data_IF_430120908465
#
_entry.id   IF_430120908465
#
_cell.length_a   1.000
_cell.length_b   1.000
_cell.length_c   1.000
_cell.angle_alpha   90.00
_cell.angle_beta   90.00
_cell.angle_gamma   90.00
#
_symmetry.space_group_name_H-M   'P 1'
#
loop_
_entity.id
_entity.type
_entity.pdbx_description
1 polymer ?
#
# COMPACT_ATOMS: atom_id res chain seq x y z
N UNK A 1 6.81 11.97 -4.75
CA UNK A 1 6.40 12.46 -3.21
C UNK A 1 7.28 11.11 -2.46
N UNK A 2 7.46 10.33 -2.62
CA UNK A 2 8.48 9.24 -2.09
C UNK A 2 9.86 9.46 -2.20
N UNK A 3 10.73 9.97 -3.63
CA UNK A 3 11.62 10.73 -3.76
C UNK A 3 11.65 12.32 -2.78
N UNK A 4 10.85 13.10 -2.46
CA UNK A 4 10.58 14.11 -1.63
C UNK A 4 11.17 13.36 -0.02
N UNK A 5 10.29 12.22 0.38
CA UNK A 5 10.21 11.40 1.45
C UNK A 5 12.02 10.96 1.92
N UNK A 6 12.74 10.39 0.99
CA UNK A 6 13.92 9.74 1.13
C UNK A 6 14.74 11.69 0.97
N UNK A 7 14.94 12.14 -0.42
CA UNK A 7 15.66 13.26 -0.20
C UNK A 7 15.97 14.41 0.74
N UNK A 8 14.74 14.86 1.43
CA UNK A 8 14.31 16.15 2.21
C UNK A 8 13.72 14.99 3.54
N UNK A 9 14.07 13.58 4.04
CA UNK A 9 14.20 13.54 5.42
C UNK A 9 12.03 13.25 6.02
N UNK A 10 11.30 13.90 5.01
CA UNK A 10 10.22 13.72 4.95
C UNK A 10 9.34 12.81 5.88
N UNK A 11 10.18 11.71 5.91
CA UNK A 11 9.27 10.23 6.41
C UNK A 11 9.89 10.78 7.80
N UNK A 12 10.77 11.29 8.28
CA UNK A 12 11.11 11.59 9.35
C UNK A 12 10.40 12.83 10.43
N UNK A 13 10.50 14.19 9.53
CA UNK A 13 9.92 15.14 10.21
C UNK A 13 8.47 15.71 9.66
N UNK A 14 7.56 15.03 8.92
CA UNK A 14 6.17 14.95 9.12
C UNK A 14 5.69 13.60 9.19
N UNK A 15 4.52 13.89 10.62
CA UNK A 15 4.17 12.63 11.26
C UNK A 15 3.25 12.00 9.95
N UNK A 16 2.97 10.88 9.92
CA UNK A 16 2.10 9.87 9.04
C UNK A 16 2.37 10.31 7.63
N UNK A 17 3.84 10.95 7.45
CA UNK A 17 3.91 11.11 5.90
C UNK A 17 3.11 10.23 4.99
N UNK A 18 4.06 8.82 5.54
CA UNK A 18 4.23 7.58 4.91
C UNK A 18 2.68 6.60 4.84
N UNK A 19 2.31 6.92 5.79
CA UNK A 19 0.72 6.21 6.01
C UNK A 19 -0.20 7.05 4.83
N UNK A 20 0.35 8.28 5.09
CA UNK A 20 -0.87 9.21 3.56
C UNK A 20 -0.49 8.88 2.60
N UNK A 21 0.80 9.06 2.15
CA UNK A 21 1.33 8.03 0.70
C UNK A 21 0.50 7.24 0.63
N UNK A 22 0.71 5.94 1.15
CA UNK A 22 0.22 5.09 0.96
C UNK A 22 -1.10 4.97 0.47
N UNK A 23 -1.83 5.25 1.65
CA UNK A 23 -3.56 6.01 1.35
C UNK A 23 -3.83 6.63 -0.03
N UNK A 24 -3.03 7.88 -0.21
CA UNK A 24 -3.66 8.36 -1.35
C UNK A 24 -3.14 7.17 -2.72
N UNK A 25 -1.86 6.61 -2.34
CA UNK A 25 -1.33 6.18 -3.73
C UNK A 25 -2.05 4.21 -4.18
N UNK A 26 -2.73 4.12 -3.27
CA UNK A 26 -4.22 3.00 -3.08
C UNK A 26 -5.12 3.82 -3.86
N UNK A 27 -5.58 4.42 -3.22
CA UNK A 27 -6.69 5.42 -4.05
C UNK A 27 -6.60 5.65 -5.53
N UNK A 28 -5.55 6.01 -5.96
CA UNK A 28 -5.13 6.80 -7.17
C UNK A 28 -4.76 5.70 -8.05
N UNK A 29 -3.67 4.75 -7.78
CA UNK A 29 -3.70 3.48 -8.45
C UNK A 29 -5.39 2.74 -8.92
N UNK A 30 -5.96 2.54 -7.77
CA UNK A 30 -7.41 2.24 -8.23
C UNK A 30 -8.05 2.96 -9.22
N UNK A 31 -8.07 4.80 -8.92
CA UNK A 31 -8.57 4.85 -10.33
C UNK A 31 -7.96 5.00 -11.59
N UNK A 32 -6.54 4.69 -11.26
CA UNK A 32 -6.29 4.77 -12.91
C UNK A 32 -6.62 3.40 -13.24
N UNK A 33 -6.65 2.15 -12.54
CA UNK A 33 -6.95 0.66 -12.88
C UNK A 33 -8.35 0.73 -13.89
N UNK A 34 -9.30 1.63 -12.91
CA UNK A 34 -10.57 1.58 -13.11
C UNK A 34 -11.16 2.33 -14.79
N UNK A 35 -10.06 3.54 -14.74
CA UNK A 35 -9.93 4.63 -16.21
C UNK A 35 -9.97 3.62 -17.07
N UNK A 36 -8.38 3.05 -17.03
CA UNK A 36 -8.32 1.70 -18.05
C UNK A 36 -9.35 1.00 -18.37
N UNK A 37 -9.80 0.18 -17.82
CA UNK A 37 -10.66 -0.25 -17.95
C UNK A 37 -11.79 0.19 -18.06
N UNK A 38 -12.35 1.15 -17.89
CA UNK A 38 -13.30 1.87 -18.55
C UNK A 38 -12.99 2.33 -20.40
N UNK A 39 -11.63 2.73 -19.80
CA UNK A 39 -11.86 3.07 -21.62
C UNK A 39 -11.79 1.58 -22.68
N UNK A 40 -11.48 0.69 -22.32
CA UNK A 40 -11.36 -0.44 -22.97
C UNK A 40 -12.99 -1.01 -23.63
N UNK A 41 -13.57 -0.76 -22.10
CA UNK A 41 -15.02 -0.65 -22.09
C UNK A 41 -15.88 -0.34 -23.10
N UNK A 42 -15.31 1.08 -23.48
CA UNK A 42 -16.20 1.75 -24.17
C UNK A 42 -15.31 1.92 -25.62
N UNK A 43 -14.61 0.50 -26.44
CA UNK A 43 -14.42 0.53 -27.38
C UNK A 43 -14.92 -0.36 -28.18
N UNK A 44 -16.15 0.05 -29.00
CA UNK A 44 -16.87 -0.97 -29.94
C UNK A 44 -16.72 -2.36 -30.08
N UNK A 45 -15.32 -2.70 -30.80
CA UNK A 45 -14.95 -3.73 -30.75
C UNK A 45 -14.67 -4.95 -29.43
N UNK A 46 -15.06 -4.15 -28.32
CA UNK A 46 -14.69 -5.08 -27.08
C UNK A 46 -15.64 -4.33 -26.06
N UNK A 47 -17.18 -4.29 -26.63
CA UNK A 47 -18.50 -3.85 -25.85
C UNK A 47 -18.37 -5.30 -24.83
N UNK A 48 -17.50 -5.46 -23.98
CA UNK A 48 -18.11 -6.00 -22.73
C UNK A 48 -19.01 -5.29 -22.29
N UNK A 49 -20.40 -5.80 -21.85
CA UNK A 49 -20.98 -5.43 -20.91
C UNK A 49 -21.05 -5.57 -19.38
N UNK A 50 -19.66 -5.01 -19.42
CA UNK A 50 -18.51 -5.08 -17.98
C UNK A 50 -19.73 -4.79 -16.34
N UNK A 51 -19.55 -5.59 -15.83
CA UNK A 51 -20.92 -5.39 -14.49
C UNK A 51 -20.04 -4.27 -13.35
N UNK A 52 -21.03 -2.91 -13.05
CA UNK A 52 -19.94 -2.50 -11.98
C UNK A 52 -19.30 -3.08 -11.04
N UNK A 53 -19.60 -4.25 -10.95
CA UNK A 53 -18.60 -5.02 -9.86
C UNK A 53 -17.51 -5.61 -10.46
N UNK A 54 -17.61 -5.96 -11.72
CA UNK A 54 -16.37 -6.69 -12.50
C UNK A 54 -15.31 -5.12 -12.22
N UNK A 55 -15.64 -4.19 -12.44
CA UNK A 55 -15.17 -2.93 -13.04
C UNK A 55 -14.65 -2.34 -11.27
N UNK A 56 -14.80 -2.63 -10.33
CA UNK A 56 -14.73 -2.08 -8.89
C UNK A 56 -13.37 -3.28 -8.57
N UNK A 57 -14.24 -4.63 -8.94
CA UNK A 57 -12.94 -5.83 -8.32
C UNK A 57 -11.23 -5.64 -9.38
N UNK A 58 -11.32 -5.40 -10.60
CA UNK A 58 -10.26 -5.02 -10.99
C UNK A 58 -9.42 -4.20 -10.85
N UNK A 59 -10.47 -2.71 -10.37
CA UNK A 59 -9.65 -1.65 -10.03
C UNK A 59 -9.37 -1.80 -8.95
N UNK A 60 -9.83 -2.40 -7.51
CA UNK A 60 -9.06 -2.92 -6.52
C UNK A 60 -7.85 -3.83 -6.29
N UNK A 61 -8.21 -5.10 -7.31
CA UNK A 61 -6.77 -5.59 -7.74
C UNK A 61 -5.33 -4.86 -8.37
N UNK A 62 -5.76 -4.54 -9.02
CA UNK A 62 -4.57 -3.26 -9.94
C UNK A 62 -3.99 -2.73 -8.98
N UNK A 63 -4.59 -1.90 -8.12
CA UNK A 63 -4.05 -0.96 -7.31
C UNK A 63 -3.29 -2.10 -6.19
N UNK A 64 -3.81 -3.03 -5.82
CA UNK A 64 -3.25 -3.92 -4.67
C UNK A 64 -2.03 -4.71 -5.58
N UNK A 65 -2.23 -4.40 -6.76
CA UNK A 65 -0.89 -5.58 -7.08
C UNK A 65 0.24 -4.17 -7.61
N UNK A 66 -0.26 -3.02 -7.67
CA UNK A 66 0.94 -2.15 -7.45
C UNK A 66 1.25 -1.86 -6.56
N UNK A 67 0.94 -1.99 -5.35
CA UNK A 67 1.22 -2.04 -3.77
C UNK A 67 2.35 -2.90 -3.24
N UNK A 68 1.85 -3.85 -3.73
CA UNK A 68 2.87 -5.10 -3.74
C UNK A 68 4.18 -5.21 -4.43
N UNK A 69 4.06 -4.44 -5.66
CA UNK A 69 5.58 -4.65 -6.06
C UNK A 69 5.91 -3.10 -5.65
N UNK A 70 5.56 -2.24 -5.20
CA UNK A 70 6.55 -1.03 -4.36
C UNK A 70 6.85 -1.91 -3.19
N UNK A 71 6.00 -2.51 -1.95
CA UNK A 71 7.10 -3.19 -1.60
C UNK A 71 8.59 -4.59 -1.46
N UNK A 72 8.23 -4.95 -3.06
CA UNK A 72 8.98 -5.91 -3.46
C UNK A 72 10.56 -4.82 -3.63
N UNK A 73 10.23 -3.44 -4.19
CA UNK A 73 11.00 -2.57 -4.37
C UNK A 73 11.87 -2.44 -2.96
N UNK A 74 10.75 -2.04 -2.08
CA UNK A 74 11.57 -1.35 -1.00
C UNK A 74 12.40 -2.67 0.08
N UNK A 75 11.86 -3.70 -0.29
CA UNK A 75 12.36 -5.20 0.12
C UNK A 75 13.92 -5.02 -0.80
N UNK A 76 14.49 -4.87 -1.93
CA UNK A 76 14.99 -5.19 -2.68
C UNK A 76 16.00 -4.20 -2.46
N UNK A 77 15.67 -2.81 -2.36
CA UNK A 77 16.83 -1.62 -1.52
C UNK A 77 17.37 -2.23 -0.93
N UNK A 78 16.74 -2.67 0.23
CA UNK A 78 17.18 -3.14 1.63
C UNK A 78 17.84 -4.28 1.85
N UNK A 79 17.59 -5.13 1.09
CA UNK A 79 17.99 -6.39 1.15
C UNK A 79 19.44 -6.03 0.40
N UNK A 80 19.73 -5.58 -1.14
CA UNK A 80 20.66 -5.65 -1.66
C UNK A 80 21.34 -4.02 -1.93
N UNK A 81 21.21 -3.56 -1.45
CA UNK A 81 21.97 -1.84 -0.94
C UNK A 81 21.94 -1.44 0.17
N UNK A 82 21.18 -2.04 1.34
CA UNK A 82 21.90 -1.61 2.25
C UNK A 82 21.03 -0.72 3.18
N UNK A 83 19.76 -0.23 2.30
CA UNK A 83 19.10 1.21 2.58
C UNK A 83 18.32 0.56 3.79
N UNK A 84 17.73 1.83 4.28
CA UNK A 84 15.97 1.21 4.90
C UNK A 84 15.12 2.58 4.29
N UNK A 85 14.18 1.29 3.59
CA UNK A 85 12.90 1.50 2.78
C UNK A 85 12.31 1.47 3.96
N UNK A 86 11.94 -0.11 4.43
CA UNK A 86 10.67 -0.06 4.99
C UNK A 86 11.28 -0.09 6.37
N UNK A 87 10.10 1.16 6.96
CA UNK A 87 10.65 1.61 8.37
C UNK A 87 10.64 0.76 9.58
N UNK A 88 12.22 0.63 10.92
CA UNK A 88 12.27 0.06 11.86
C UNK A 88 11.45 0.65 12.55
N UNK A 89 10.42 -0.68 13.29
CA UNK A 89 9.44 -0.40 14.77
C UNK A 89 10.00 -1.49 15.55
N UNK A 90 10.12 -0.42 16.85
CA UNK A 90 10.31 -0.93 18.14
C UNK A 90 9.05 -2.03 18.46
N UNK A 91 9.71 -2.75 19.48
CA UNK A 91 8.59 -3.95 19.84
C UNK A 91 9.24 -4.56 21.15
N UNK A 92 7.99 -4.77 21.74
CA UNK A 92 8.84 -5.24 23.48
C UNK A 92 8.33 -6.90 23.90
N UNK A 93 7.99 -7.59 22.63
CA UNK A 93 7.93 -8.68 22.68
C UNK A 93 7.93 -9.10 21.22
N UNK A 94 8.58 -10.58 21.37
CA UNK A 94 8.45 -11.42 20.02
C UNK A 94 7.63 -12.65 20.10
N UNK A 95 7.02 -13.20 19.01
CA UNK A 95 6.35 -14.70 19.19
C UNK A 95 6.78 -15.44 17.82
N UNK A 96 7.70 -16.46 18.25
CA UNK A 96 8.34 -17.28 17.29
C UNK A 96 8.38 -18.74 17.55
N UNK A 97 7.82 -19.79 16.44
CA UNK A 97 8.16 -21.31 16.57
C UNK A 97 9.75 -21.46 16.44
N UNK A 98 10.56 -20.81 15.94
CA UNK A 98 11.74 -20.72 15.91
C UNK A 98 13.08 -21.18 17.11
N UNK A 99 12.22 -20.76 18.25
CA UNK A 99 12.92 -20.36 19.40
C UNK A 99 12.39 -21.60 20.38
N UNK A 100 11.67 -22.58 19.66
CA UNK A 100 11.33 -24.21 20.25
C UNK A 100 12.14 -24.41 20.11
N UNK A 101 12.90 -25.48 21.45
CA UNK A 101 14.06 -26.10 21.00
C UNK A 101 13.50 -27.67 20.53
N UNK A 102 12.30 -27.88 21.14
CA UNK A 102 11.63 -29.37 20.45
C UNK A 102 11.49 -29.70 19.41
N UNK A 103 11.51 -28.59 18.36
CA UNK A 103 11.01 -28.63 17.08
C UNK A 103 9.54 -29.05 16.74
N UNK A 104 8.57 -28.97 17.61
CA UNK A 104 7.19 -29.14 17.80
C UNK A 104 6.16 -28.14 17.12
N UNK A 105 6.79 -27.11 16.85
CA UNK A 105 6.13 -25.63 16.41
C UNK A 105 4.96 -24.98 17.37
N UNK A 106 5.57 -25.10 18.38
CA UNK A 106 5.24 -24.53 19.53
C UNK A 106 5.80 -23.02 19.62
N UNK A 107 5.06 -22.29 19.55
CA UNK A 107 5.34 -20.81 19.71
C UNK A 107 5.95 -20.47 21.20
N UNK A 108 7.08 -20.20 20.89
CA UNK A 108 7.31 -19.66 21.99
C UNK A 108 7.31 -18.00 22.24
N UNK A 109 6.84 -17.05 23.27
CA UNK A 109 6.98 -15.80 23.96
C UNK A 109 7.74 -15.51 24.25
N UNK A 110 7.93 -14.32 23.75
CA UNK A 110 9.38 -13.69 24.84
C UNK A 110 8.35 -12.04 25.14
N UNK A 111 8.57 -11.79 26.14
CA UNK A 111 8.41 -10.64 26.41
C UNK A 111 8.88 -9.21 27.34
N UNK A 112 8.24 -8.88 27.61
CA UNK A 112 9.13 -7.58 28.23
C UNK A 112 10.62 -7.40 28.03
N UNK A 113 10.84 -7.38 26.49
CA UNK A 113 12.19 -7.26 26.30
C UNK A 113 12.37 -5.51 26.22
N UNK A 114 13.35 -5.18 26.84
CA UNK A 114 13.71 -4.26 27.46
C UNK A 114 15.36 -3.56 26.53
N UNK A 115 15.95 -4.30 25.99
CA UNK A 115 17.05 -4.35 25.19
C UNK A 115 17.41 -5.80 24.86
N UNK A 116 18.53 -5.41 23.37
CA UNK A 116 18.76 -6.44 22.92
C UNK A 116 20.63 -6.20 22.46
N UNK A 117 21.22 -7.33 22.64
CA UNK A 117 22.53 -7.25 23.06
C UNK A 117 22.68 -7.87 21.51
N UNK A 118 23.72 -7.56 21.14
CA UNK A 118 24.49 -7.82 19.68
C UNK A 118 25.90 -8.30 20.05
N UNK A 119 26.18 -9.61 19.87
CA UNK A 119 27.24 -10.45 19.75
C UNK A 119 27.73 -10.73 18.19
N UNK A 120 28.74 -10.05 18.20
CA UNK A 120 30.15 -10.22 16.96
C UNK A 120 30.81 -11.42 16.71
N UNK A 121 30.96 -11.92 15.80
CA UNK A 121 31.94 -12.60 15.26
C UNK A 121 33.10 -13.00 16.48
N UNK A 122 33.73 -11.38 16.38
CA UNK A 122 34.95 -11.77 17.26
C UNK A 122 34.68 -11.54 19.03
N UNK A 123 33.12 -12.14 19.14
CA UNK A 123 33.14 -12.24 20.58
C UNK A 123 32.88 -11.14 21.47
N UNK A 124 33.35 -9.38 20.90
CA UNK A 124 32.52 -8.23 21.06
C UNK A 124 30.92 -8.49 21.28
N UNK A 125 30.45 -7.62 22.46
CA UNK A 125 29.02 -7.47 22.73
C UNK A 125 28.94 -5.73 22.69
N UNK A 126 27.92 -5.44 22.05
CA UNK A 126 27.47 -4.38 22.23
C UNK A 126 25.85 -4.16 22.35
N UNK A 127 25.15 -3.79 23.09
CA UNK A 127 23.83 -3.06 23.20
C UNK A 127 23.35 -2.65 22.13
N UNK A 128 22.01 -3.03 21.90
CA UNK A 128 21.25 -2.33 20.82
C UNK A 128 21.40 -0.59 21.04
N UNK A 129 20.86 -0.69 22.29
CA UNK A 129 20.34 0.47 22.87
C UNK A 129 19.03 1.20 22.76
N UNK A 130 17.96 0.53 22.10
CA UNK A 130 16.95 1.07 21.42
C UNK A 130 15.92 0.97 22.37
N UNK A 131 15.96 0.34 23.38
CA UNK A 131 14.91 0.16 24.36
C UNK A 131 13.73 -0.92 24.32
N UNK A 132 14.74 -1.83 23.37
CA UNK A 132 13.25 -2.82 23.06
C UNK A 132 13.90 -3.89 21.99
N UNK A 133 13.07 -5.01 20.86
CA UNK A 133 13.46 -5.52 19.46
C UNK A 133 13.19 -4.43 18.80
N UNK A 134 14.03 -4.42 17.85
CA UNK A 134 14.27 -3.93 16.29
C UNK A 134 13.64 -4.81 15.00
N UNK A 135 11.95 -4.74 14.79
CA UNK A 135 11.86 -5.29 13.46
C UNK A 135 12.07 -4.08 12.54
N UNK A 136 12.95 -5.13 11.55
CA UNK A 136 13.81 -4.37 10.72
C UNK A 136 12.55 -4.12 9.01
N UNK A 137 11.34 -4.20 9.40
CA UNK A 137 10.42 -3.50 8.27
C UNK A 137 9.20 -4.77 8.04
N UNK A 138 8.89 -5.54 8.59
CA UNK A 138 7.69 -6.54 8.40
C UNK A 138 6.02 -5.27 9.10
N UNK A 139 6.40 -4.78 10.47
CA UNK A 139 5.60 -3.90 10.66
C UNK A 139 5.06 -3.12 9.56
N UNK A 140 5.91 -2.39 9.12
CA UNK A 140 6.05 -1.10 8.18
C UNK A 140 5.42 -1.80 7.10
N UNK A 141 5.61 -2.87 6.04
CA UNK A 141 5.41 -3.39 5.14
C UNK A 141 3.97 -3.91 5.31
N UNK A 142 3.70 -4.32 6.38
CA UNK A 142 2.07 -4.77 7.06
C UNK A 142 1.11 -3.60 6.89
N UNK A 143 1.60 -2.64 7.58
CA UNK A 143 1.30 -1.29 7.54
C UNK A 143 0.81 -0.85 6.33
N UNK A 144 1.11 -0.69 5.36
CA UNK A 144 1.45 -0.10 4.09
C UNK A 144 0.74 -0.71 2.89
N UNK A 145 0.74 -2.05 3.14
CA UNK A 145 -0.28 -2.79 2.21
C UNK A 145 -1.63 -3.01 3.01
N UNK A 146 -1.95 -2.74 4.03
CA UNK A 146 -3.13 -2.16 5.18
C UNK A 146 -3.75 -0.82 4.48
N UNK A 147 -3.00 0.25 4.39
CA UNK A 147 -3.72 1.17 3.87
C UNK A 147 -3.73 1.53 2.70
N UNK A 148 -3.05 0.88 1.94
CA UNK A 148 -3.70 1.24 0.39
C UNK A 148 -4.82 0.14 0.28
N UNK A 149 -4.67 -0.82 1.16
CA UNK A 149 -6.14 -2.26 0.92
C UNK A 149 -6.57 -0.62 1.26
N UNK A 150 -6.99 -0.15 2.39
CA UNK A 150 -8.51 0.83 2.47
C UNK A 150 -8.57 1.55 1.29
N UNK A 151 -7.75 2.27 0.98
CA UNK A 151 -7.62 3.58 0.23
C UNK A 151 -8.55 2.77 -1.31
N UNK A 152 -7.76 1.60 -1.70
CA UNK A 152 -8.01 0.78 -2.65
C UNK A 152 -9.86 0.65 -2.21
N UNK A 153 -10.28 0.06 -1.61
CA UNK A 153 -11.51 -0.80 -1.51
C UNK A 153 -12.19 1.07 -1.46
N UNK A 154 -12.06 2.11 -0.48
CA UNK A 154 -12.73 3.56 -0.87
C UNK A 154 -13.39 3.76 -2.30
N UNK A 155 -12.37 3.46 -3.28
CA UNK A 155 -11.96 3.82 -4.38
C UNK A 155 -12.68 2.98 -4.87
N UNK A 156 -12.91 1.76 -4.88
CA UNK A 156 -13.75 0.79 -5.76
C UNK A 156 -15.27 0.99 -5.64
N UNK A 157 -15.67 1.11 -3.93
CA UNK A 157 -16.91 1.41 -3.90
C UNK A 157 -17.84 2.55 -4.61
N UNK A 158 -16.60 3.69 -4.56
CA UNK A 158 -17.32 4.80 -5.25
C UNK A 158 -17.39 4.44 -6.37
N UNK A 159 -16.41 4.19 -7.15
CA UNK A 159 -16.47 3.69 -8.65
C UNK A 159 -17.33 2.51 -9.34
N UNK A 160 -17.90 1.69 -7.73
CA UNK A 160 -19.18 0.73 -8.63
C UNK A 160 -20.69 1.55 -8.26
N UNK A 161 -20.54 2.42 -7.42
CA UNK A 161 -21.57 3.65 -7.39
C UNK A 161 -21.35 4.30 -8.69
N UNK A 162 -21.05 4.88 -9.18
CA UNK A 162 -20.50 5.99 -10.15
C UNK A 162 -21.17 4.89 -11.13
N UNK A 163 -20.51 3.69 -11.34
CA UNK A 163 -21.19 3.55 -12.61
C UNK A 163 -22.68 2.41 -12.70
N UNK A 164 -23.27 1.92 -11.64
CA UNK A 164 -24.40 1.36 -11.39
C UNK A 164 -25.74 2.97 -11.66
N UNK A 165 -25.16 4.10 -11.06
CA UNK A 165 -25.98 4.89 -11.27
C UNK A 165 -26.05 5.57 -12.74
N UNK A 166 -25.11 5.57 -13.40
CA UNK A 166 -24.72 5.76 -14.64
C UNK A 166 -23.90 7.96 -14.41
N UNK A 167 -23.54 8.37 -13.46
CA UNK A 167 -22.56 8.83 -13.53
C UNK A 167 -23.89 9.98 -12.50
N UNK A 168 -25.31 9.50 -12.07
CA UNK A 168 -26.18 10.68 -11.62
C UNK A 168 -26.00 11.39 -10.10
N UNK A 169 -24.68 10.64 -9.58
CA UNK A 169 -24.13 10.99 -8.48
C UNK A 169 -23.15 12.12 -7.56
N UNK A 170 -23.61 13.18 -7.01
CA UNK A 170 -22.77 14.17 -6.85
C UNK A 170 -21.38 13.87 -6.21
N UNK A 171 -20.74 13.37 -5.66
CA UNK A 171 -19.66 13.24 -5.21
C UNK A 171 -18.47 12.15 -6.25
N UNK A 172 -19.10 11.66 -7.06
CA UNK A 172 -18.29 10.75 -8.19
C UNK A 172 -17.57 11.06 -8.87
N UNK A 173 -18.79 12.49 -9.64
CA UNK A 173 -18.55 12.98 -10.65
C UNK A 173 -17.29 14.24 -10.40
N UNK A 174 -16.58 15.04 -9.14
CA UNK A 174 -15.82 15.68 -8.71
C UNK A 174 -14.31 14.65 -8.81
N UNK A 175 -14.62 13.38 -8.91
CA UNK A 175 -13.18 12.56 -8.28
C UNK A 175 -12.36 11.79 -9.83
N UNK A 176 -13.51 11.23 -10.91
CA UNK A 176 -13.54 10.71 -11.95
C UNK A 176 -13.23 11.30 -13.15
N UNK A 177 -11.78 11.95 -13.71
CA UNK A 177 -12.18 12.43 -14.90
C UNK A 177 -12.60 12.03 -16.13
N UNK A 178 -13.68 12.81 -16.31
CA UNK A 178 -14.51 13.07 -18.06
C UNK A 178 -13.81 13.12 -18.92
N UNK A 179 -12.95 12.57 -19.83
CA UNK A 179 -12.85 13.16 -21.03
C UNK A 179 -14.30 13.98 -21.85
N UNK A 180 -13.86 15.02 -22.32
CA UNK A 180 -15.11 15.03 -22.91
C UNK A 180 -14.44 15.05 -24.13
N UNK A 181 -15.29 14.03 -25.07
CA UNK A 181 -15.32 13.67 -26.49
C UNK A 181 -14.86 15.30 -27.15
N UNK A 182 -14.19 15.55 -27.79
CA UNK A 182 -13.90 16.93 -29.02
C UNK A 182 -14.88 16.29 -29.95
N UNK A 183 -16.46 16.58 -30.18
CA UNK A 183 -17.53 16.30 -31.28
C UNK A 183 -18.99 17.11 -30.44
N UNK A 184 -19.73 17.04 -29.39
CA UNK A 184 -21.08 17.03 -29.22
C UNK A 184 -21.06 18.79 -29.71
N UNK A 185 -21.31 19.39 -30.68
CA UNK A 185 -21.60 20.54 -31.32
C UNK A 185 -23.42 20.16 -29.94
N UNK A 186 -23.33 21.35 -28.76
CA UNK A 186 -24.34 21.26 -28.59
C UNK A 186 -25.37 22.25 -29.78
N UNK A 187 -26.28 21.30 -30.17
CA UNK A 187 -27.32 22.23 -31.17
C UNK A 187 -28.46 22.65 -30.47
N UNK A 188 -28.16 24.06 -29.84
CA UNK A 188 -29.39 24.40 -28.95
C UNK A 188 -30.55 25.06 -30.05
N UNK A 189 -31.81 24.64 -30.29
CA UNK A 189 -32.83 25.17 -30.89
C UNK A 189 -33.84 25.21 -29.10
#
# INVERSE_FOLDING_TARGET
AEILGELNSFYVRVPNWDTMLHTVNGFLCAAIGFALVDMLNRNERFSFQLSPLYLAIVSFCFSMTVGVLWEFFEFGRDYFFGGDMQKDTIVHAIHSTALDPTMSNIVVHVRDIQDVILVHSDGTQQALGLGGYLDIGIIDTMKDLFVNFIGAVVFSCIGYFYVKHKGKGKVANRFIPTVETPGETKDSR
#
